data_IF_783677385969
#
_entry.id   IF_783677385969
#
_cell.length_a   1.000
_cell.length_b   1.000
_cell.length_c   1.000
_cell.angle_alpha   90.00
_cell.angle_beta   90.00
_cell.angle_gamma   90.00
#
_symmetry.space_group_name_H-M   'P 1'
#
loop_
_entity.id
_entity.type
_entity.pdbx_description
1 polymer ?
#
# COMPACT_ATOMS: atom_id res chain seq x y z
N UNK A 1 -9.73 -8.50 -19.02
CA UNK A 1 -9.03 -7.50 -17.69
C UNK A 1 -7.53 -7.27 -18.73
N UNK A 2 -6.79 -6.80 -19.05
CA UNK A 2 -4.98 -6.59 -19.36
C UNK A 2 -4.26 -7.30 -18.24
N UNK A 3 -4.81 -6.58 -16.97
CA UNK A 3 -4.32 -6.78 -16.22
C UNK A 3 -3.72 -7.76 -15.02
N UNK A 4 -4.08 -8.93 -16.04
CA UNK A 4 -3.74 -9.98 -15.54
C UNK A 4 -2.89 -10.90 -16.86
N UNK A 5 -2.62 -9.93 -17.77
CA UNK A 5 -2.04 -10.52 -18.87
C UNK A 5 -0.65 -11.01 -18.28
N UNK A 6 0.08 -11.83 -18.53
CA UNK A 6 1.46 -11.88 -17.89
C UNK A 6 1.67 -12.36 -16.72
N UNK A 7 0.76 -13.00 -15.53
CA UNK A 7 0.85 -12.96 -14.22
C UNK A 7 1.33 -14.57 -14.30
N UNK A 8 2.41 -14.50 -13.18
CA UNK A 8 3.37 -15.00 -13.08
C UNK A 8 3.21 -15.84 -11.36
N UNK A 9 2.31 -16.90 -11.79
CA UNK A 9 1.88 -17.64 -10.79
C UNK A 9 3.11 -18.24 -10.38
N UNK A 10 4.04 -18.66 -10.71
CA UNK A 10 5.44 -19.30 -10.32
C UNK A 10 5.66 -18.85 -9.11
N UNK A 11 6.08 -17.41 -9.48
CA UNK A 11 7.00 -16.41 -8.93
C UNK A 11 6.10 -15.99 -7.84
N UNK A 12 4.97 -15.85 -7.32
CA UNK A 12 3.89 -15.50 -6.52
C UNK A 12 4.06 -16.56 -5.77
N UNK A 13 3.77 -18.03 -6.25
CA UNK A 13 3.93 -19.34 -5.42
C UNK A 13 5.38 -19.32 -4.27
N UNK A 14 5.99 -19.04 -5.23
CA UNK A 14 7.95 -19.45 -4.25
C UNK A 14 8.05 -18.12 -3.37
N UNK A 15 7.05 -16.81 -3.53
CA UNK A 15 7.59 -15.66 -2.69
C UNK A 15 6.74 -15.85 -1.53
N UNK A 16 5.36 -15.72 -1.63
CA UNK A 16 4.26 -15.50 -1.11
C UNK A 16 3.54 -16.96 -0.43
N UNK A 17 3.24 -18.21 -1.66
CA UNK A 17 2.90 -19.47 -0.91
C UNK A 17 1.24 -19.49 -1.70
N UNK A 18 0.61 -19.93 -1.06
CA UNK A 18 -1.12 -20.02 -1.75
C UNK A 18 -1.37 -18.44 -0.73
N UNK A 19 -2.35 -17.90 -1.25
CA UNK A 19 -3.61 -16.72 -1.12
C UNK A 19 -3.44 -16.53 0.95
N UNK A 20 -3.85 -17.05 1.36
CA UNK A 20 -4.16 -17.62 2.80
C UNK A 20 -3.06 -18.50 3.60
N UNK A 21 -2.06 -18.79 3.37
CA UNK A 21 -1.12 -19.25 3.50
C UNK A 21 0.42 -18.96 3.18
N UNK A 22 0.56 -18.41 3.82
CA UNK A 22 1.94 -17.84 3.51
C UNK A 22 2.92 -18.71 3.87
N UNK A 23 3.81 -19.67 3.00
CA UNK A 23 4.75 -20.22 3.26
C UNK A 23 6.00 -20.20 2.28
N UNK A 24 5.76 -19.29 1.25
CA UNK A 24 6.74 -18.51 0.68
C UNK A 24 8.01 -17.71 1.38
N UNK A 25 9.08 -17.40 0.33
CA UNK A 25 10.24 -17.00 0.93
C UNK A 25 9.89 -15.36 1.49
N UNK A 26 8.58 -14.98 1.70
CA UNK A 26 8.07 -13.77 2.40
C UNK A 26 7.73 -14.10 3.60
N UNK A 27 7.43 -15.28 4.33
CA UNK A 27 6.71 -15.65 5.57
C UNK A 27 7.41 -15.40 6.63
N UNK A 28 8.83 -14.82 7.02
CA UNK A 28 9.56 -13.94 7.93
C UNK A 28 9.96 -13.11 7.73
N UNK A 29 9.11 -12.39 6.59
CA UNK A 29 10.13 -10.75 6.29
C UNK A 29 9.28 -9.63 7.30
N UNK A 30 10.64 -9.23 7.64
CA UNK A 30 9.90 -8.20 8.92
C UNK A 30 10.75 -6.42 8.22
N UNK A 31 10.03 -5.82 7.80
CA UNK A 31 10.86 -5.04 7.34
C UNK A 31 11.04 -3.24 8.70
N UNK A 32 9.42 -3.73 9.98
CA UNK A 32 8.82 -2.23 10.57
C UNK A 32 9.98 -1.86 11.28
N UNK A 33 10.97 -2.47 11.88
CA UNK A 33 11.87 -1.89 12.61
C UNK A 33 13.03 -0.50 11.19
N UNK A 34 12.57 -0.62 10.49
CA UNK A 34 13.75 -0.02 9.49
C UNK A 34 12.59 1.00 8.70
N UNK A 35 11.54 1.48 8.92
CA UNK A 35 10.65 2.09 8.38
C UNK A 35 10.46 4.06 8.94
N UNK A 36 11.25 4.01 10.02
CA UNK A 36 12.01 5.53 10.29
C UNK A 36 12.80 5.66 9.60
N UNK A 37 13.55 5.01 8.62
CA UNK A 37 14.60 5.20 7.82
C UNK A 37 13.94 6.39 6.52
N UNK A 38 12.58 6.24 6.38
CA UNK A 38 11.80 7.20 5.35
C UNK A 38 11.82 8.59 5.88
N UNK A 39 12.54 9.59 5.37
CA UNK A 39 12.29 10.83 4.88
C UNK A 39 11.59 10.99 4.13
N UNK A 40 11.19 10.85 3.21
CA UNK A 40 10.20 11.40 2.25
C UNK A 40 8.48 11.51 2.57
N UNK A 41 7.95 12.31 2.12
CA UNK A 41 6.49 12.11 1.67
C UNK A 41 5.99 10.49 1.70
N UNK A 42 4.66 10.20 2.70
CA UNK A 42 4.26 8.41 2.00
C UNK A 42 2.98 8.70 1.99
N UNK A 43 2.52 8.87 1.25
CA UNK A 43 0.65 7.73 1.06
C UNK A 43 0.47 6.38 1.70
N UNK A 44 -0.20 6.51 2.73
CA UNK A 44 -0.89 4.95 2.81
C UNK A 44 -1.98 5.04 2.33
N UNK A 45 -2.74 4.31 1.50
CA UNK A 45 -4.17 3.73 1.03
C UNK A 45 -4.56 2.45 1.34
N UNK A 46 -5.72 2.07 2.10
CA UNK A 46 -6.08 1.23 2.41
C UNK A 46 -7.77 1.25 2.33
N UNK A 47 -8.22 -0.03 1.70
CA UNK A 47 -9.48 0.15 2.07
C UNK A 47 -10.17 -0.60 3.42
N UNK A 48 -11.43 0.17 3.73
CA UNK A 48 -12.16 -0.32 5.27
C UNK A 48 -12.51 -1.61 5.21
N UNK A 49 -12.70 -2.77 4.11
CA UNK A 49 -12.55 -3.97 3.97
C UNK A 49 -11.70 -4.89 3.70
N UNK A 50 -10.35 -4.57 3.52
CA UNK A 50 -9.16 -5.09 3.00
C UNK A 50 -8.71 -5.75 4.73
N UNK A 51 -7.82 -7.08 3.64
CA UNK A 51 -8.22 -8.43 4.77
C UNK A 51 -6.47 -7.58 5.57
N UNK A 52 -5.71 -6.37 4.87
CA UNK A 52 -4.71 -6.07 5.64
C UNK A 52 -5.36 -5.10 6.29
N UNK A 53 -5.99 -5.46 7.14
CA UNK A 53 -7.10 -5.01 8.40
C UNK A 53 -5.78 -3.66 9.14
N UNK A 54 -6.58 -2.35 9.72
CA UNK A 54 -5.68 -1.38 10.18
C UNK A 54 -5.08 -1.55 11.36
N UNK A 55 -5.36 -2.84 11.86
CA UNK A 55 -4.02 -3.31 12.96
C UNK A 55 -3.02 -3.67 12.54
N UNK A 56 -3.10 -4.23 11.01
CA UNK A 56 -1.60 -4.70 10.34
C UNK A 56 -0.37 -3.73 9.85
N UNK A 57 -1.71 -2.49 9.24
CA UNK A 57 -1.43 -1.28 8.60
C UNK A 57 -0.34 -0.29 9.47
N UNK A 58 -1.38 0.07 10.80
CA UNK A 58 -0.73 0.80 11.78
C UNK A 58 -0.01 0.85 12.11
N UNK A 59 1.74 0.38 12.19
CA UNK A 59 3.06 -0.03 12.80
C UNK A 59 3.14 0.86 10.99
N UNK A 60 2.77 0.80 10.03
CA UNK A 60 3.39 1.83 9.11
C UNK A 60 3.25 2.99 9.27
N UNK A 61 1.57 3.58 9.14
CA UNK A 61 1.52 4.86 10.06
C UNK A 61 2.49 5.75 10.77
N UNK A 62 2.23 4.79 11.61
CA UNK A 62 3.08 4.94 13.20
C UNK A 62 4.60 5.25 13.59
N UNK A 63 5.17 4.62 12.55
CA UNK A 63 6.66 4.43 12.18
C UNK A 63 7.40 5.59 11.11
N UNK A 64 6.54 5.60 10.26
CA UNK A 64 6.69 6.56 8.93
C UNK A 64 6.63 8.12 9.77
N UNK A 65 7.89 8.62 9.37
CA UNK A 65 7.99 10.10 9.78
C UNK A 65 6.74 11.28 9.49
N UNK A 66 6.59 11.09 8.09
CA UNK A 66 6.00 11.42 7.41
C UNK A 66 4.29 11.09 6.59
N UNK A 67 3.80 10.02 6.86
CA UNK A 67 2.91 9.31 6.93
C UNK A 67 1.68 10.23 6.99
N UNK A 68 0.86 10.24 5.80
CA UNK A 68 -0.39 10.22 5.75
C UNK A 68 -1.47 8.50 5.03
N UNK A 69 -2.31 8.79 5.90
CA UNK A 69 -3.09 6.99 6.05
C UNK A 69 -4.43 7.87 5.70
N UNK A 70 -5.21 6.94 4.35
CA UNK A 70 -6.32 7.36 4.06
C UNK A 70 -6.95 6.07 4.06
N UNK A 71 -7.95 5.83 4.77
CA UNK A 71 -8.70 4.50 4.63
C UNK A 71 -9.93 5.10 3.66
N UNK A 72 -10.31 4.09 2.54
CA UNK A 72 -11.27 4.07 1.46
C UNK A 72 -12.50 3.04 2.15
N UNK A 73 -13.58 3.89 2.65
CA UNK A 73 -14.66 3.64 3.29
C UNK A 73 -15.44 2.17 2.57
N UNK A 74 -15.66 2.42 1.14
CA UNK A 74 -16.32 1.24 0.30
C UNK A 74 -14.93 0.48 -0.42
N UNK A 75 -13.91 0.29 -0.23
CA UNK A 75 -13.22 -0.26 -0.71
C UNK A 75 -12.52 -1.70 0.18
N UNK A 76 -12.40 -2.90 -0.42
CA UNK A 76 -11.33 -4.02 -0.32
C UNK A 76 -9.82 -3.98 -0.34
N UNK A 77 -9.16 -4.67 -1.01
CA UNK A 77 -7.62 -4.78 -1.22
C UNK A 77 -7.32 -3.86 -2.34
N UNK A 78 -8.39 -3.28 -3.47
CA UNK A 78 -7.92 -3.11 -4.53
C UNK A 78 -8.53 -1.56 -4.47
N UNK A 79 -8.68 -0.33 -3.52
CA UNK A 79 -8.76 0.42 -3.57
C UNK A 79 -8.96 1.72 -4.65
N UNK A 80 -7.87 1.32 -5.90
CA UNK A 80 -7.82 1.92 -6.92
C UNK A 80 -8.93 1.44 -8.06
N UNK A 81 -8.98 0.16 -7.92
CA UNK A 81 -9.91 -0.10 -9.04
C UNK A 81 -11.87 0.15 -8.37
N UNK A 82 -11.57 0.05 -6.97
CA UNK A 82 -13.14 -0.07 -6.53
C UNK A 82 -13.92 1.15 -5.83
N UNK A 83 -13.26 2.64 -6.02
CA UNK A 83 -13.00 3.58 -5.82
C UNK A 83 -12.29 4.83 -6.37
N UNK A 84 -12.21 4.63 -7.73
CA UNK A 84 -11.26 5.17 -8.87
C UNK A 84 -11.36 6.63 -8.47
N UNK A 85 -12.73 6.98 -8.91
CA UNK A 85 -12.31 8.51 -8.79
C UNK A 85 -11.91 9.14 -7.24
N UNK A 86 -12.05 8.53 -6.29
CA UNK A 86 -11.79 9.08 -5.12
C UNK A 86 -10.68 8.94 -4.91
N UNK A 87 -9.61 7.86 -5.45
CA UNK A 87 -9.05 7.40 -5.01
C UNK A 87 -7.34 8.61 -5.80
N UNK A 88 -8.25 8.94 -7.52
CA UNK A 88 -7.40 9.52 -7.85
C UNK A 88 -7.38 10.67 -7.13
N UNK A 89 -8.52 11.67 -6.65
CA UNK A 89 -8.49 12.67 -5.45
C UNK A 89 -7.62 12.97 -4.64
N UNK A 90 -7.76 11.46 -4.05
CA UNK A 90 -6.46 11.25 -2.78
C UNK A 90 -5.29 11.62 -3.44
N UNK A 91 -4.64 10.74 -4.65
CA UNK A 91 -3.73 10.81 -5.09
C UNK A 91 -3.15 12.11 -5.62
N UNK A 92 -3.61 12.54 -6.55
CA UNK A 92 -3.17 14.11 -6.55
C UNK A 92 -3.23 15.19 -6.04
N UNK A 93 -4.67 15.12 -4.78
CA UNK A 93 -4.08 16.11 -3.66
C UNK A 93 -2.85 15.90 -2.62
N UNK A 94 -2.64 14.74 -2.81
CA UNK A 94 -1.07 14.33 -2.12
C UNK A 94 0.45 14.91 -3.07
N UNK A 95 0.19 14.29 -4.32
CA UNK A 95 1.12 14.58 -5.50
C UNK A 95 1.49 16.31 -5.25
N UNK A 96 0.42 16.86 -5.39
CA UNK A 96 -0.12 18.32 -5.61
C UNK A 96 0.49 19.10 -4.01
N UNK A 97 0.56 18.60 -2.85
CA UNK A 97 1.40 18.92 -1.85
C UNK A 97 3.10 18.56 -1.87
N UNK A 98 3.17 17.59 -2.64
CA UNK A 98 4.64 16.99 -2.50
C UNK A 98 5.70 17.81 -3.23
N UNK A 99 4.75 17.77 -4.41
CA UNK A 99 5.66 19.04 -5.65
C UNK A 99 5.65 20.17 -5.19
N UNK A 100 4.45 20.79 -4.76
CA UNK A 100 4.59 22.28 -4.44
C UNK A 100 6.14 22.77 -2.83
N UNK A 101 5.76 21.40 -1.97
CA UNK A 101 7.25 21.35 -1.19
C UNK A 101 8.22 21.50 -1.88
N UNK A 102 8.56 20.32 -2.73
CA UNK A 102 10.24 20.72 -3.24
C UNK A 102 9.61 20.48 -4.77
N UNK A 103 9.83 21.62 -5.25
CA UNK A 103 9.71 21.82 -6.99
C UNK A 103 10.76 21.04 -8.01
N UNK A 104 11.81 20.23 -7.10
CA UNK A 104 12.72 19.70 -8.11
C UNK A 104 12.81 18.66 -8.42
N UNK A 105 11.38 17.87 -7.78
CA UNK A 105 11.19 16.69 -8.01
C UNK A 105 10.53 16.30 -9.64
#
# INVERSE_FOLDING_TARGET
>A
MRSFTGWRQDVYETMWGTEWNITGNLKDWVVTARLGELELPVLIASGRHDVTTPAVVRPLADRIRNAEWVIFEQSAHLASAEEPERFHQVLEAFLSRVEAADPGL
#
